data_IF_028778359483
#
_entry.id   IF_028778359483
#
_cell.length_a   1.000
_cell.length_b   1.000
_cell.length_c   1.000
_cell.angle_alpha   90.00
_cell.angle_beta   90.00
_cell.angle_gamma   90.00
#
_symmetry.space_group_name_H-M   'P 1'
#
loop_
_entity.id
_entity.type
_entity.pdbx_description
1 polymer ?
#
# COMPACT_ATOMS: atom_id res chain seq x y z
N UNK A 1 -6.99 19.68 8.60
CA UNK A 1 -5.48 20.23 7.75
C UNK A 1 -4.49 20.09 8.85
N UNK A 2 -4.23 21.15 9.48
CA UNK A 2 -2.86 20.88 10.54
C UNK A 2 -2.45 19.77 11.22
N UNK A 3 -3.66 19.43 11.50
CA UNK A 3 -3.35 18.05 12.58
C UNK A 3 -3.35 16.65 11.74
N UNK A 4 -3.47 16.59 10.29
CA UNK A 4 -3.53 15.21 9.42
C UNK A 4 -2.23 15.49 8.83
N UNK A 5 -1.48 16.67 8.45
CA UNK A 5 -0.11 17.13 7.97
C UNK A 5 0.66 16.72 9.05
N UNK A 6 0.57 16.63 10.51
CA UNK A 6 1.86 16.63 11.55
C UNK A 6 1.08 15.22 11.64
N UNK A 7 0.15 14.17 11.28
CA UNK A 7 0.21 12.88 11.52
C UNK A 7 0.64 12.13 10.19
N UNK A 8 0.42 12.41 8.98
CA UNK A 8 1.92 12.40 7.71
C UNK A 8 3.06 12.31 8.10
N UNK A 9 3.18 13.52 8.57
CA UNK A 9 4.90 13.75 9.08
C UNK A 9 5.71 12.41 9.95
N UNK A 10 4.74 11.55 10.32
CA UNK A 10 4.90 10.70 11.52
C UNK A 10 5.45 9.39 10.69
N UNK A 11 4.69 9.11 9.38
CA UNK A 11 4.84 8.18 8.82
C UNK A 11 5.39 8.37 7.24
N UNK A 12 6.26 9.32 7.24
CA UNK A 12 6.74 9.82 5.77
C UNK A 12 7.91 9.12 5.19
N UNK A 13 8.58 7.92 6.32
CA UNK A 13 9.41 6.89 6.01
C UNK A 13 8.58 5.70 5.25
N UNK A 14 7.77 5.53 5.02
CA UNK A 14 6.68 4.78 4.65
C UNK A 14 5.37 4.98 3.42
N UNK A 15 5.13 6.38 3.29
CA UNK A 15 4.58 6.92 2.60
C UNK A 15 4.28 8.71 1.80
N UNK A 16 4.50 8.36 0.71
CA UNK A 16 4.32 9.66 -0.03
C UNK A 16 3.22 10.67 0.23
N UNK A 17 3.54 11.27 1.05
CA UNK A 17 2.50 12.57 1.70
C UNK A 17 1.84 13.40 0.37
N UNK A 18 2.63 13.25 -0.70
CA UNK A 18 2.03 13.98 -1.82
C UNK A 18 1.00 13.61 -2.22
N UNK A 19 0.86 12.10 -2.89
CA UNK A 19 0.17 11.14 -3.42
C UNK A 19 -0.79 11.03 -1.90
N UNK A 20 -0.92 11.09 -1.00
CA UNK A 20 -1.91 10.83 -0.04
C UNK A 20 -2.98 11.60 0.45
N UNK A 21 -2.07 13.28 0.24
CA UNK A 21 -2.45 14.09 0.20
C UNK A 21 -4.14 14.72 -1.00
N UNK A 22 -3.47 14.37 -2.23
CA UNK A 22 -4.37 13.63 -3.54
C UNK A 22 -5.63 12.67 -3.52
N UNK A 23 -5.72 12.11 -2.47
CA UNK A 23 -6.73 11.26 -1.92
C UNK A 23 -7.93 11.97 -0.71
N UNK A 24 -6.94 12.50 -0.08
CA UNK A 24 -7.72 13.23 0.88
C UNK A 24 -8.70 14.35 0.42
N UNK A 25 -8.17 14.56 -0.65
CA UNK A 25 -8.21 15.96 -1.58
C UNK A 25 -10.04 15.45 -2.38
N UNK A 26 -10.50 14.24 -2.39
CA UNK A 26 -11.38 13.36 -2.35
C UNK A 26 -12.30 13.29 -1.73
N UNK A 27 -11.93 13.49 -0.30
CA UNK A 27 -13.17 13.10 0.55
C UNK A 27 -14.29 15.10 0.82
N UNK A 28 -15.32 14.58 0.88
CA UNK A 28 -16.22 15.67 1.24
C UNK A 28 -15.32 16.55 2.18
N UNK A 29 -15.62 18.03 2.60
CA UNK A 29 -15.32 18.62 3.38
C UNK A 29 -15.70 18.26 5.21
N UNK A 30 -16.84 17.23 4.89
CA UNK A 30 -17.73 17.24 6.24
C UNK A 30 -17.28 15.61 6.60
N UNK A 31 -16.57 14.69 5.65
CA UNK A 31 -16.82 13.32 5.86
C UNK A 31 -14.95 12.44 5.49
N UNK A 32 -14.33 12.18 6.39
CA UNK A 32 -13.36 11.23 5.42
C UNK A 32 -13.44 10.04 4.88
N UNK A 33 -14.82 9.38 4.60
CA UNK A 33 -15.38 8.17 4.35
C UNK A 33 -14.82 7.77 2.65
N UNK A 34 -14.26 8.28 2.30
CA UNK A 34 -13.72 7.64 0.75
C UNK A 34 -12.49 7.14 0.88
N UNK A 35 -11.51 8.52 1.65
CA UNK A 35 -10.40 8.05 1.81
C UNK A 35 -9.73 6.82 2.78
N UNK A 36 -10.66 7.15 3.76
CA UNK A 36 -11.06 6.02 5.13
C UNK A 36 -11.23 4.06 4.10
N UNK A 37 -12.68 4.14 3.35
CA UNK A 37 -12.57 2.90 2.57
C UNK A 37 -11.83 2.37 2.38
N UNK A 38 -11.05 3.34 1.12
CA UNK A 38 -9.64 2.89 0.47
C UNK A 38 -8.48 2.61 1.39
N UNK A 39 -8.22 3.13 2.37
CA UNK A 39 -7.55 2.53 3.19
C UNK A 39 -7.42 1.35 4.27
N UNK A 40 -9.17 1.01 4.40
CA UNK A 40 -9.39 -0.48 5.19
C UNK A 40 -9.13 -1.29 4.20
N UNK A 41 -9.96 -1.17 2.57
CA UNK A 41 -9.78 -2.28 1.78
C UNK A 41 -8.32 -2.02 1.09
N UNK A 42 -7.49 -1.34 1.46
CA UNK A 42 -6.00 -1.50 0.82
C UNK A 42 -5.29 -2.56 1.87
N UNK A 43 -5.44 -2.47 3.44
CA UNK A 43 -4.89 -2.74 4.78
C UNK A 43 -5.38 -4.38 4.21
N UNK A 44 -6.63 -4.61 4.25
CA UNK A 44 -7.43 -5.99 4.13
C UNK A 44 -6.98 -6.38 2.83
N UNK A 45 -6.45 -6.12 1.81
CA UNK A 45 -5.76 -6.61 0.54
C UNK A 45 -4.44 -6.76 0.46
N UNK A 46 -3.69 -6.27 1.37
CA UNK A 46 -2.42 -6.21 1.76
C UNK A 46 -2.00 -7.35 2.56
N UNK A 47 -2.89 -7.44 3.39
CA UNK A 47 -2.49 -8.54 4.85
C UNK A 47 -2.97 -10.27 3.85
N UNK A 48 -4.03 -10.02 2.90
CA UNK A 48 -4.74 -11.23 1.98
C UNK A 48 -2.81 -11.57 1.44
N UNK A 49 -2.51 -10.39 0.55
CA UNK A 49 -1.80 -10.72 -0.20
C UNK A 49 -0.97 -11.26 -0.12
N UNK A 50 0.01 -10.77 1.09
CA UNK A 50 0.80 -10.92 2.33
C UNK A 50 1.30 -11.90 2.67
N UNK A 51 -0.14 -12.49 3.18
CA UNK A 51 -0.45 -14.04 3.44
C UNK A 51 -0.34 -15.76 2.33
N UNK A 52 -0.53 -15.11 1.04
CA UNK A 52 -0.57 -15.07 0.24
C UNK A 52 0.87 -15.56 -0.35
N UNK A 53 1.59 -14.33 -0.38
CA UNK A 53 3.52 -14.50 -0.90
C UNK A 53 4.00 -15.56 0.33
N UNK A 54 3.81 -15.51 1.82
CA UNK A 54 4.18 -16.35 2.39
C UNK A 54 4.38 -18.30 2.39
N UNK A 55 2.80 -17.93 1.84
CA UNK A 55 2.34 -19.69 1.67
C UNK A 55 3.47 -19.90 0.04
N UNK A 56 3.31 -19.00 -0.78
CA UNK A 56 4.44 -19.27 -1.82
C UNK A 56 6.14 -19.37 -1.37
N UNK A 57 6.70 -18.83 -0.23
CA UNK A 57 7.61 -18.84 -0.04
C UNK A 57 8.03 -20.11 0.40
N UNK A 58 6.94 -20.93 1.16
CA UNK A 58 7.00 -21.95 1.64
C UNK A 58 6.85 -23.43 0.94
N UNK A 59 5.86 -22.89 -0.07
CA UNK A 59 6.02 -24.00 -1.57
C UNK A 59 7.13 -23.82 -2.37
N UNK A 60 7.73 -22.96 -2.43
CA UNK A 60 8.95 -22.34 -3.15
C UNK A 60 8.20 -21.98 -4.76
N UNK A 61 7.18 -21.73 -4.41
CA UNK A 61 6.71 -21.13 -6.06
C UNK A 61 7.00 -19.47 -6.66
N UNK A 62 8.10 -19.24 -6.94
CA UNK A 62 8.86 -18.50 -6.73
C UNK A 62 7.92 -17.10 -8.02
N UNK A 63 7.13 -17.93 -9.16
CA UNK A 63 6.71 -17.45 -10.09
C UNK A 63 5.40 -16.52 -9.40
N UNK A 64 4.29 -17.49 -8.52
CA UNK A 64 3.31 -17.17 -7.99
C UNK A 64 3.64 -15.88 -7.55
N UNK A 65 4.79 -16.19 -6.08
CA UNK A 65 5.15 -14.87 -5.44
C UNK A 65 5.47 -13.59 -6.05
N UNK A 66 6.20 -13.73 -7.37
CA UNK A 66 7.06 -12.69 -7.80
C UNK A 66 5.41 -12.13 -8.58
N UNK A 67 4.18 -12.72 -9.20
CA UNK A 67 2.60 -12.30 -9.35
C UNK A 67 2.03 -11.74 -8.18
N UNK A 68 2.08 -12.19 -7.32
CA UNK A 68 1.72 -11.52 -6.01
C UNK A 68 2.15 -10.40 -5.30
N UNK A 69 3.68 -10.35 -5.55
CA UNK A 69 4.50 -8.84 -5.47
C UNK A 69 3.80 -7.92 -6.59
N UNK A 70 4.21 -8.40 -7.88
CA UNK A 70 3.43 -7.63 -8.95
C UNK A 70 2.00 -6.85 -8.59
N UNK A 71 1.39 -7.81 -7.88
CA UNK A 71 -0.47 -7.32 -7.66
C UNK A 71 0.01 -6.17 -6.67
N UNK A 72 0.37 -6.43 -5.58
CA UNK A 72 0.54 -5.68 -4.45
C UNK A 72 1.05 -4.26 -4.57
N UNK A 73 2.12 -4.24 -5.55
CA UNK A 73 2.27 -2.75 -6.00
C UNK A 73 1.16 -1.71 -6.53
N UNK A 74 0.26 -2.44 -7.38
CA UNK A 74 -0.85 -1.14 -8.09
C UNK A 74 -1.37 -0.74 -6.69
N UNK A 75 -2.20 -1.14 -5.80
CA UNK A 75 -2.60 -0.85 -4.75
C UNK A 75 -1.90 0.43 -3.98
N UNK A 76 -0.11 0.05 -3.62
CA UNK A 76 0.67 0.78 -3.02
C UNK A 76 0.63 2.05 -3.83
N UNK A 77 0.82 2.12 -4.84
CA UNK A 77 1.28 3.24 -6.02
C UNK A 77 0.26 4.05 -5.62
N UNK A 78 -1.10 3.48 -5.71
CA UNK A 78 -2.39 4.19 -5.76
C UNK A 78 -2.79 5.18 -4.51
N UNK A 79 -2.19 4.87 -3.19
CA UNK A 79 -2.26 5.05 -1.87
C UNK A 79 -0.86 6.28 -1.63
N UNK A 80 0.00 5.81 -2.46
CA UNK A 80 1.85 6.22 -2.19
C UNK A 80 2.31 5.51 -1.42
N UNK A 81 1.88 4.12 -0.72
CA UNK A 81 2.73 3.35 -0.03
C UNK A 81 4.61 2.81 -0.14
N UNK A 82 5.40 4.13 -0.65
CA UNK A 82 6.43 3.47 -1.49
C UNK A 82 7.39 2.83 -0.98
N UNK A 83 7.25 2.47 0.19
CA UNK A 83 8.31 1.28 0.90
C UNK A 83 7.96 0.12 1.02
N UNK A 84 6.68 -0.21 0.83
CA UNK A 84 6.15 -1.69 0.65
C UNK A 84 6.39 -1.74 -1.22
N UNK A 85 5.96 -0.78 -2.09
CA UNK A 85 6.08 -1.05 -3.46
C UNK A 85 7.47 -1.26 -3.51
N UNK A 86 8.00 -0.53 -3.25
CA UNK A 86 10.08 -1.18 -3.34
C UNK A 86 10.40 -2.59 -2.95
N UNK A 87 9.80 -2.68 -1.53
CA UNK A 87 9.82 -4.08 -1.29
C UNK A 87 9.27 -5.06 -2.31
N UNK A 88 8.16 -5.01 -2.71
CA UNK A 88 7.72 -5.72 -3.79
C UNK A 88 8.17 -5.72 -5.26
N UNK A 89 8.85 -4.75 -5.71
CA UNK A 89 9.44 -5.01 -6.54
C UNK A 89 10.71 -5.30 -6.71
N UNK A 90 11.85 -5.44 -5.36
CA UNK A 90 12.40 -6.06 -5.29
C UNK A 90 12.71 -7.61 -4.97
N UNK A 91 11.60 -7.67 -4.57
CA UNK A 91 10.88 -9.16 -4.47
C UNK A 91 11.01 -9.92 -6.17
N UNK A 92 10.25 -8.86 -7.10
CA UNK A 92 9.99 -9.24 -8.49
C UNK A 92 11.00 -9.14 -9.28
N UNK A 93 12.51 -8.53 -9.06
CA UNK A 93 13.62 -8.87 -9.36
C UNK A 93 14.51 -9.97 -9.06
N UNK A 94 14.14 -10.24 -7.77
CA UNK A 94 15.00 -11.55 -7.72
C UNK A 94 14.03 -12.80 -7.38
N UNK A 95 12.94 -12.92 -7.78
CA UNK A 95 12.05 -14.28 -8.26
C UNK A 95 12.16 -14.62 -9.53
#
# INVERSE_FOLDING_TARGET
>A
RARQLATLAKIDHALDAKVFSNILDLDDDEDQNFSRSLVFDFIDLAKQTLNEMDACLEQKDFVRLRDRAAYLRGPCNTLGVYRMEETCARIEQLT
#
